data_IF_085124369682
#
_entry.id   IF_085124369682
#
_cell.length_a   1.000
_cell.length_b   1.000
_cell.length_c   1.000
_cell.angle_alpha   90.00
_cell.angle_beta   90.00
_cell.angle_gamma   90.00
#
_symmetry.space_group_name_H-M   'P 1'
#
loop_
_entity.id
_entity.type
_entity.pdbx_description
1 polymer ?
#
# COMPACT_ATOMS: atom_id res chain seq x y z
N UNK A 1 3.93 7.54 0.57
CA UNK A 1 3.33 6.45 -0.36
C UNK A 1 2.14 6.17 -0.36
N UNK A 2 1.17 5.35 0.70
CA UNK A 2 0.44 5.05 0.82
C UNK A 2 -1.10 6.10 0.66
N UNK A 3 -0.62 7.47 1.29
CA UNK A 3 -1.27 8.57 0.93
C UNK A 3 -1.46 9.10 -0.42
N UNK A 4 -0.18 9.17 -1.58
CA UNK A 4 -0.44 9.02 -2.70
C UNK A 4 -0.74 8.22 -3.57
N UNK A 5 -0.57 6.97 -3.15
CA UNK A 5 -1.63 5.87 -3.77
C UNK A 5 -3.14 5.65 -3.23
N UNK A 6 -3.50 6.69 -2.57
CA UNK A 6 -5.45 6.52 -1.59
C UNK A 6 -5.35 8.00 -2.97
N UNK A 7 -4.96 8.67 -3.11
CA UNK A 7 -5.01 9.95 -4.48
C UNK A 7 -4.91 9.21 -5.65
N UNK A 8 -4.32 8.65 -5.96
CA UNK A 8 -4.35 7.55 -6.96
C UNK A 8 -5.96 7.17 -7.46
N UNK A 9 -6.18 6.56 -6.25
CA UNK A 9 -6.91 5.66 -6.56
C UNK A 9 -8.55 6.17 -6.44
N UNK A 10 -8.42 7.35 -5.43
CA UNK A 10 -9.53 8.81 -5.58
C UNK A 10 -9.73 9.28 -6.73
N UNK A 11 -8.60 9.83 -7.32
CA UNK A 11 -8.75 10.50 -8.68
C UNK A 11 -8.83 9.72 -9.87
N UNK A 12 -8.59 8.78 -10.16
CA UNK A 12 -8.42 7.95 -10.99
C UNK A 12 -9.81 6.56 -11.16
N UNK A 13 -10.46 6.38 -12.32
CA UNK A 13 -11.26 5.46 -12.08
C UNK A 13 -11.16 4.27 -12.80
N UNK A 14 -11.71 2.92 -12.06
CA UNK A 14 -11.85 1.28 -12.49
C UNK A 14 -10.76 0.90 -11.90
N UNK A 15 -9.58 1.56 -10.84
CA UNK A 15 -8.95 0.66 -10.14
C UNK A 15 -9.28 -0.28 -8.85
N UNK A 16 -9.54 -1.13 -8.79
CA UNK A 16 -10.14 -2.04 -7.78
C UNK A 16 -8.95 -2.55 -6.28
N UNK A 17 -7.79 -2.59 -6.74
CA UNK A 17 -6.80 -3.32 -5.63
C UNK A 17 -5.44 -2.11 -5.85
N UNK A 18 -5.20 -1.57 -5.13
CA UNK A 18 -3.74 -1.16 -4.92
C UNK A 18 -2.60 -1.91 -4.01
N UNK A 19 -1.22 -2.76 -4.00
CA UNK A 19 -0.54 -3.01 -3.14
C UNK A 19 0.79 -2.12 -3.16
N UNK A 20 1.22 -1.51 -2.15
CA UNK A 20 2.93 -1.25 -2.17
C UNK A 20 3.62 -1.68 -1.14
N UNK A 21 5.11 -1.53 -1.59
CA UNK A 21 5.49 -2.17 -0.18
C UNK A 21 7.06 -1.41 -0.75
N UNK A 22 7.66 -0.70 0.24
CA UNK A 22 9.38 0.06 0.11
C UNK A 22 9.10 1.13 -0.78
N UNK A 23 9.44 1.17 -1.96
CA UNK A 23 9.32 2.35 -2.93
C UNK A 23 8.85 2.79 -3.97
N UNK A 24 8.01 0.75 -4.10
CA UNK A 24 7.11 0.69 -5.12
C UNK A 24 5.39 0.59 -4.32
N UNK A 25 4.63 1.10 -5.65
CA UNK A 25 3.16 0.73 -5.50
C UNK A 25 2.00 0.27 -6.82
N UNK A 26 1.54 -1.18 -6.83
CA UNK A 26 0.77 -1.18 -7.80
C UNK A 26 -0.33 -0.70 -7.84
N UNK A 27 -1.12 -0.63 -8.84
CA UNK A 27 -2.55 -0.56 -9.21
C UNK A 27 -3.45 -1.10 -10.19
N UNK A 28 -4.58 -2.03 -9.36
CA UNK A 28 -5.11 -3.19 -10.61
C UNK A 28 -6.44 -2.34 -11.44
N UNK A 29 -6.46 -2.22 -12.36
CA UNK A 29 -7.81 -1.52 -13.65
C UNK A 29 -8.37 -2.82 -13.47
N UNK A 30 -9.38 -2.33 -13.66
CA UNK A 30 -11.04 -3.64 -13.58
C UNK A 30 -10.84 -4.27 -15.14
N UNK A 31 -10.52 -5.70 -15.22
CA UNK A 31 -10.69 -6.15 -16.53
C UNK A 31 -11.83 -5.94 -17.28
N UNK A 32 -12.83 -5.42 -17.36
CA UNK A 32 -13.52 -5.20 -18.37
C UNK A 32 -13.99 -3.25 -18.45
N UNK A 33 -12.46 -2.55 -17.87
CA UNK A 33 -12.38 -0.82 -18.05
C UNK A 33 -12.60 -0.75 -19.27
N UNK A 34 -13.21 0.68 -19.93
CA UNK A 34 -12.80 1.31 -21.00
C UNK A 34 -12.17 2.23 -20.60
N UNK A 35 -11.91 2.85 -19.43
CA UNK A 35 -10.55 4.51 -19.26
C UNK A 35 -9.83 4.32 -20.32
N UNK A 36 -9.86 5.21 -21.51
CA UNK A 36 -8.84 5.90 -22.26
C UNK A 36 -8.87 5.08 -22.91
N UNK A 37 -10.04 4.56 -23.61
CA UNK A 37 -10.09 3.23 -24.34
C UNK A 37 -9.28 2.01 -24.56
N UNK A 38 -8.30 1.75 -23.15
CA UNK A 38 -7.42 1.04 -22.66
C UNK A 38 -5.95 1.01 -23.09
N UNK A 39 -5.63 2.77 -23.52
CA UNK A 39 -4.59 3.07 -24.33
C UNK A 39 -3.34 3.04 -22.85
N UNK A 40 -2.62 1.94 -22.82
CA UNK A 40 -1.52 2.00 -21.86
C UNK A 40 -0.30 3.08 -21.28
N UNK A 41 -0.29 4.05 -22.46
CA UNK A 41 0.19 5.48 -22.33
C UNK A 41 -0.37 6.37 -21.27
N UNK A 42 -1.72 5.95 -21.45
CA UNK A 42 -2.92 6.64 -20.31
C UNK A 42 -2.46 6.68 -18.81
N UNK A 43 -2.54 4.90 -18.64
CA UNK A 43 -2.92 4.38 -17.47
C UNK A 43 -1.42 4.88 -17.05
N UNK A 44 -0.27 4.57 -17.73
CA UNK A 44 0.95 4.38 -16.72
C UNK A 44 0.53 6.55 -16.56
N UNK A 45 0.70 7.27 -17.48
CA UNK A 45 1.19 8.77 -17.18
C UNK A 45 0.51 9.28 -16.39
N UNK A 46 -1.21 8.99 -15.99
CA UNK A 46 -1.96 9.45 -15.26
C UNK A 46 -1.87 8.84 -13.82
N UNK A 47 -1.12 7.77 -13.80
CA UNK A 47 -1.26 7.18 -12.69
C UNK A 47 0.51 7.76 -11.88
N UNK A 48 1.67 7.72 -12.82
CA UNK A 48 3.14 7.97 -12.35
C UNK A 48 2.57 9.65 -12.23
N UNK A 49 1.97 10.77 -12.86
CA UNK A 49 2.31 11.92 -12.72
C UNK A 49 1.22 12.36 -11.17
N UNK A 50 0.08 11.78 -11.11
CA UNK A 50 -0.67 12.19 -9.98
C UNK A 50 0.04 11.51 -8.42
N UNK A 51 0.51 10.05 -8.79
CA UNK A 51 1.23 9.74 -7.84
C UNK A 51 2.60 10.66 -7.13
N UNK A 52 3.58 10.90 -8.61
CA UNK A 52 4.41 11.98 -8.52
C UNK A 52 4.05 13.42 -7.83
N UNK A 53 2.82 13.80 -8.16
CA UNK A 53 2.13 15.73 -7.58
C UNK A 53 1.84 15.34 -5.73
N UNK A 54 1.26 13.83 -5.71
CA UNK A 54 0.62 13.81 -4.62
C UNK A 54 1.74 13.70 -3.56
N UNK A 55 2.99 12.91 -3.85
CA UNK A 55 4.12 13.00 -3.36
C UNK A 55 5.03 13.92 -2.81
N UNK A 56 4.71 14.78 -3.43
CA UNK A 56 5.50 16.75 -3.19
C UNK A 56 4.20 17.35 -2.31
N UNK A 57 3.02 17.09 -2.61
CA UNK A 57 1.94 17.74 -2.09
C UNK A 57 1.84 17.14 -0.24
N UNK A 58 1.90 16.01 -0.13
CA UNK A 58 1.60 15.39 1.20
C UNK A 58 3.10 15.25 1.81
N UNK A 59 4.06 15.73 1.35
CA UNK A 59 5.27 15.39 2.34
C UNK A 59 5.12 16.11 3.51
N UNK A 60 4.70 17.50 3.55
CA UNK A 60 4.67 17.78 5.02
C UNK A 60 3.99 17.32 6.15
N UNK A 61 2.91 16.70 5.38
CA UNK A 61 2.12 16.27 6.28
C UNK A 61 2.68 14.31 7.45
N UNK A 62 3.75 14.36 6.56
CA UNK A 62 4.35 12.84 7.03
C UNK A 62 5.78 13.58 7.65
N UNK A 63 7.01 14.07 7.12
CA UNK A 63 7.88 14.99 7.23
C UNK A 63 7.46 15.94 7.40
N UNK A 64 7.65 16.78 8.63
CA UNK A 64 7.54 17.66 9.59
C UNK A 64 8.67 18.79 9.57
N UNK A 65 9.38 18.35 9.73
CA UNK A 65 10.80 18.60 9.97
C UNK A 65 11.46 18.60 9.01
N UNK A 66 11.60 17.55 7.81
CA UNK A 66 12.40 16.99 7.17
C UNK A 66 12.27 17.99 5.89
N UNK A 67 13.26 19.11 5.32
CA UNK A 67 12.61 19.57 4.05
C UNK A 67 12.95 18.56 2.82
N UNK A 68 11.96 18.58 1.74
CA UNK A 68 12.28 18.23 0.39
C UNK A 68 13.47 18.75 -0.44
N UNK A 69 14.32 18.43 -0.65
CA UNK A 69 15.57 19.18 -1.28
C UNK A 69 15.32 19.23 -2.61
N UNK A 70 14.65 18.43 -3.35
CA UNK A 70 14.57 18.10 -5.05
C UNK A 70 12.94 17.28 -5.47
N UNK A 71 13.03 17.31 -6.35
CA UNK A 71 11.57 16.55 -6.45
C UNK A 71 11.86 15.40 -7.03
N UNK A 72 11.14 14.13 -5.98
CA UNK A 72 11.86 12.75 -6.94
C UNK A 72 10.54 12.34 -8.21
N UNK A 73 11.59 11.77 -8.79
CA UNK A 73 10.70 10.78 -10.19
C UNK A 73 10.50 9.54 -9.46
N UNK A 74 9.46 8.93 -10.52
CA UNK A 74 8.97 7.51 -10.45
C UNK A 74 8.80 6.99 -11.55
N UNK A 75 9.78 5.77 -11.95
CA UNK A 75 9.21 4.70 -12.64
C UNK A 75 7.46 3.97 -12.91
N UNK A 76 7.24 4.11 -14.11
CA UNK A 76 6.22 3.18 -14.49
C UNK A 76 5.99 2.24 -15.68
N UNK A 77 5.54 1.44 -15.51
CA UNK A 77 5.28 -0.22 -16.68
C UNK A 77 3.32 -0.29 -16.31
N UNK A 78 3.07 -0.54 -17.86
CA UNK A 78 2.03 -1.59 -17.55
C UNK A 78 2.57 -2.96 -17.52
N UNK A 79 1.71 -3.56 -17.15
CA UNK A 79 1.63 -5.45 -17.61
C UNK A 79 0.32 -5.61 -17.57
N UNK A 80 -0.18 -6.43 -18.16
CA UNK A 80 -1.43 -7.12 -18.70
C UNK A 80 -1.46 -8.65 -18.28
N UNK A 81 -2.15 -9.14 -17.28
CA UNK A 81 -2.28 -10.33 -17.02
C UNK A 81 -4.29 -10.76 -17.31
N UNK A 82 -3.71 -11.71 -17.85
CA UNK A 82 -5.16 -12.53 -19.26
C UNK A 82 -6.02 -13.40 -17.66
N UNK A 83 -5.86 -13.56 -17.08
CA UNK A 83 -6.63 -14.18 -15.90
C UNK A 83 -6.46 -13.90 -14.75
N UNK A 84 -7.49 -14.32 -13.71
CA UNK A 84 -7.31 -13.63 -12.07
C UNK A 84 -5.95 -14.67 -11.47
N UNK A 85 -5.96 -15.30 -12.20
CA UNK A 85 -4.91 -16.69 -11.75
C UNK A 85 -3.46 -15.56 -11.74
N UNK A 86 -2.94 -15.21 -12.78
CA UNK A 86 -2.17 -14.69 -12.87
C UNK A 86 -1.91 -13.35 -12.10
N UNK A 87 -2.99 -12.66 -12.39
CA UNK A 87 -2.87 -11.69 -11.10
C UNK A 87 -2.84 -11.80 -10.09
N UNK A 88 -3.45 -12.78 -9.08
CA UNK A 88 -3.13 -13.12 -7.81
C UNK A 88 -1.89 -13.95 -8.32
N UNK A 89 -1.10 -14.14 -8.19
CA UNK A 89 0.18 -14.68 -8.45
C UNK A 89 1.32 -13.31 -8.55
N UNK A 90 1.16 -12.42 -9.54
CA UNK A 90 1.61 -11.10 -9.00
C UNK A 90 1.99 -10.78 -8.06
N UNK A 91 0.37 -10.13 -7.39
CA UNK A 91 0.31 -9.27 -5.96
C UNK A 91 0.86 -10.64 -5.21
N UNK A 92 1.06 -12.17 -4.98
CA UNK A 92 1.75 -13.08 -4.38
C UNK A 92 3.30 -12.49 -4.61
N UNK A 93 3.34 -12.25 -5.51
CA UNK A 93 5.35 -12.38 -5.86
C UNK A 93 5.72 -11.02 -5.65
N UNK A 94 4.59 -9.93 -5.58
CA UNK A 94 5.02 -8.74 -4.49
C UNK A 94 5.00 -8.56 -3.28
N UNK A 95 4.09 -9.70 -2.57
CA UNK A 95 4.13 -9.24 -0.98
C UNK A 95 5.42 -10.46 -0.51
N UNK A 96 5.80 -11.73 -1.28
CA UNK A 96 7.06 -12.77 -1.34
C UNK A 96 7.83 -11.50 -1.48
N UNK A 97 8.54 -10.64 -1.91
CA UNK A 97 9.43 -9.54 -2.61
C UNK A 97 9.74 -9.23 -1.58
N UNK A 98 8.46 -8.58 -1.24
CA UNK A 98 8.54 -7.85 0.92
C UNK A 98 9.06 -8.44 1.72
N UNK A 99 8.11 -9.76 2.01
CA UNK A 99 8.53 -10.36 3.59
C UNK A 99 10.62 -10.14 3.25
N UNK A 100 10.75 -10.65 1.76
CA UNK A 100 12.11 -11.23 1.99
C UNK A 100 13.42 -10.27 2.01
N UNK A 101 12.95 -8.92 1.29
CA UNK A 101 13.18 -7.67 1.78
C UNK A 101 13.43 -7.26 2.94
N UNK A 102 12.33 -7.67 3.48
CA UNK A 102 12.06 -7.25 5.13
C UNK A 102 12.90 -7.65 6.24
N UNK A 103 12.68 -9.46 6.07
CA UNK A 103 13.35 -9.84 6.89
C UNK A 103 15.18 -9.44 6.81
N UNK A 104 15.80 -9.58 5.32
CA UNK A 104 16.70 -9.11 5.10
C UNK A 104 17.40 -7.81 5.57
N UNK A 105 16.38 -7.19 5.70
CA UNK A 105 16.85 -5.54 5.70
C UNK A 105 16.50 -5.11 7.34
N UNK A 106 16.08 -5.56 7.76
CA UNK A 106 16.02 -5.55 9.47
C UNK A 106 17.25 -5.98 10.29
N UNK A 107 17.61 -7.65 10.07
CA UNK A 107 19.17 -8.31 10.42
C UNK A 107 20.43 -7.40 9.99
N UNK A 108 20.24 -7.06 8.78
CA UNK A 108 20.78 -6.44 7.81
C UNK A 108 21.62 -4.76 9.32
N UNK A 109 20.25 -3.85 8.96
CA UNK A 109 20.67 -3.08 10.07
C UNK A 109 20.90 -2.81 11.15
N UNK A 110 20.07 -4.25 11.96
CA UNK A 110 20.56 -4.42 13.27
C UNK A 110 21.97 -4.66 13.59
N UNK A 111 22.46 -5.38 12.47
CA UNK A 111 24.01 -5.90 12.35
C UNK A 111 24.84 -4.62 12.60
N UNK A 112 24.51 -3.93 11.29
CA UNK A 112 25.43 -2.09 11.50
C UNK A 112 25.05 -1.52 12.58
N UNK A 113 23.69 -0.92 13.17
CA UNK A 113 23.14 0.10 14.14
C UNK A 113 23.76 -0.33 15.46
N UNK A 114 23.22 -2.14 15.93
CA UNK A 114 23.75 -2.09 17.01
C UNK A 114 24.71 -3.24 17.13
N UNK A 115 25.60 -3.82 16.59
CA UNK A 115 26.82 -4.74 16.63
C UNK A 115 27.98 -3.74 15.99
N UNK A 116 27.72 -2.75 15.11
CA UNK A 116 28.79 -1.93 15.17
C UNK A 116 29.46 -2.36 13.48
N UNK A 117 29.01 -3.33 12.84
CA UNK A 117 29.57 -3.90 11.21
C UNK A 117 29.54 -2.59 10.60
N UNK A 118 30.54 -2.53 9.48
CA UNK A 118 29.89 -2.27 8.13
C UNK A 118 29.16 -2.86 6.94
N UNK A 119 29.13 -1.90 6.28
CA UNK A 119 27.73 -2.79 5.23
C UNK A 119 28.41 -4.21 4.58
N UNK A 120 29.69 -3.94 4.19
CA UNK A 120 30.14 -4.98 3.41
C UNK A 120 30.17 -6.52 4.85
N UNK A 121 30.55 -6.04 5.90
CA UNK A 121 30.80 -7.25 6.52
C UNK A 121 29.31 -7.88 7.26
N UNK A 122 28.43 -6.53 7.35
CA UNK A 122 27.15 -7.68 7.65
C UNK A 122 26.18 -8.02 6.01
N UNK A 123 26.83 -8.00 5.21
CA UNK A 123 26.19 -8.35 3.80
C UNK A 123 27.04 -9.95 3.42
N UNK A 124 28.38 -9.66 4.47
CA UNK A 124 29.35 -11.09 3.85
C UNK A 124 28.82 -11.80 5.12
N UNK A 125 28.31 -11.51 6.83
CA UNK A 125 27.92 -12.23 6.93
C UNK A 125 26.29 -12.99 7.31
N UNK A 126 25.59 -12.18 6.07
CA UNK A 126 24.44 -13.13 5.48
C UNK A 126 23.99 -14.01 4.39
N UNK A 127 25.52 -13.66 3.60
CA UNK A 127 25.76 -14.26 2.37
C UNK A 127 25.48 -15.53 2.52
N UNK A 128 24.36 -16.27 2.10
CA UNK A 128 24.18 -17.46 1.80
C UNK A 128 23.42 -18.28 2.99
N UNK A 129 22.81 -17.01 4.06
CA UNK A 129 21.88 -17.48 4.82
C UNK A 129 20.42 -17.78 4.59
N UNK A 130 19.78 -18.28 5.41
CA UNK A 130 18.33 -18.79 5.42
C UNK A 130 17.35 -18.56 5.66
N UNK A 131 16.11 -18.36 6.06
CA UNK A 131 15.09 -17.41 6.43
C UNK A 131 15.39 -17.59 7.78
N UNK A 132 15.56 -19.28 8.38
CA UNK A 132 15.76 -19.18 9.35
C UNK A 132 16.92 -18.98 10.69
N UNK A 133 17.84 -18.99 9.70
CA UNK A 133 18.98 -18.24 10.37
C UNK A 133 18.85 -17.00 10.69
N UNK A 134 17.92 -16.19 9.66
CA UNK A 134 18.38 -14.38 10.07
C UNK A 134 17.03 -14.41 11.30
N UNK A 135 16.25 -15.29 11.09
CA UNK A 135 15.40 -14.96 12.43
C UNK A 135 16.08 -15.27 13.71
N UNK A 136 17.14 -16.42 13.82
CA UNK A 136 17.76 -16.80 14.60
C UNK A 136 18.69 -15.84 14.71
N UNK A 137 19.33 -15.26 14.02
CA UNK A 137 20.70 -14.03 14.45
C UNK A 137 19.39 -13.05 15.28
N UNK A 138 17.93 -12.30 14.44
CA UNK A 138 17.14 -11.35 15.51
C UNK A 138 16.75 -11.78 16.85
N UNK A 139 16.28 -13.06 16.69
CA UNK A 139 16.39 -13.39 18.26
C UNK A 139 17.44 -13.31 19.28
N UNK A 140 18.47 -13.99 18.54
CA UNK A 140 19.62 -14.87 19.67
C UNK A 140 20.60 -13.27 20.18
N UNK A 141 20.88 -12.27 19.21
CA UNK A 141 22.25 -11.17 18.64
C UNK A 141 21.70 -10.17 19.55
N UNK A 142 19.97 -9.67 18.80
CA UNK A 142 19.02 -8.53 19.60
C UNK A 142 18.04 -8.18 20.17
N UNK A 143 17.31 -9.80 20.38
CA UNK A 143 16.38 -10.18 21.60
C UNK A 143 15.21 -9.61 20.86
N UNK A 144 15.42 -9.55 19.34
CA UNK A 144 14.32 -8.85 18.62
C UNK A 144 13.59 -10.43 17.74
N UNK A 145 11.94 -10.13 18.22
CA UNK A 145 11.03 -11.18 17.69
C UNK A 145 10.86 -10.72 16.64
N UNK A 146 10.95 -11.31 14.80
CA UNK A 146 10.38 -10.67 13.95
C UNK A 146 8.92 -10.56 13.31
N UNK A 147 8.44 -11.70 14.25
CA UNK A 147 6.65 -12.01 14.35
C UNK A 147 6.33 -10.66 14.59
N UNK A 148 6.98 -9.98 15.83
CA UNK A 148 5.92 -8.61 16.54
C UNK A 148 6.76 -7.62 15.43
N UNK A 149 7.46 -7.56 14.94
CA UNK A 149 7.51 -6.07 13.53
C UNK A 149 6.39 -6.04 12.94
N UNK A 150 6.22 -4.57 13.18
CA UNK A 150 5.03 -3.80 12.37
C UNK A 150 4.74 -4.84 11.17
N UNK A 151 3.06 -4.62 10.96
CA UNK A 151 2.60 -5.66 9.70
C UNK A 151 2.95 -5.01 8.97
N UNK A 152 2.55 -3.47 8.62
CA UNK A 152 2.95 -2.29 7.23
C UNK A 152 4.53 -3.05 6.82
N UNK A 153 5.30 -2.99 7.80
CA UNK A 153 6.88 -3.52 7.14
C UNK A 153 6.75 -5.32 6.83
N UNK A 154 6.73 -6.22 7.20
CA UNK A 154 6.06 -7.33 6.74
C UNK A 154 5.38 -7.81 5.76
N UNK A 155 3.79 -7.31 5.35
CA UNK A 155 3.23 -7.53 4.58
C UNK A 155 2.82 -6.67 3.28
N UNK A 156 3.50 -5.35 3.87
CA UNK A 156 3.46 -4.30 3.13
C UNK A 156 1.85 -3.24 3.13
N UNK A 157 1.40 -2.70 2.46
CA UNK A 157 0.12 -2.18 2.41
C UNK A 157 -0.70 -2.60 1.12
N UNK A 158 -2.09 -2.78 1.31
CA UNK A 158 -2.93 -3.27 0.38
C UNK A 158 -4.49 -2.08 0.65
N UNK A 159 -4.33 -1.52 -0.29
CA UNK A 159 -5.54 -0.41 -0.38
C UNK A 159 -6.76 -1.47 -1.35
N UNK A 160 -8.10 -1.22 -0.51
CA UNK A 160 -9.22 -1.86 -1.18
C UNK A 160 -10.16 -0.77 -0.70
N UNK A 161 -11.18 -0.91 -1.45
CA UNK A 161 -12.69 0.10 -1.73
C UNK A 161 -13.24 -0.37 -0.48
N UNK A 162 -13.86 0.17 0.95
CA UNK A 162 -14.54 0.29 1.58
C UNK A 162 -15.37 0.97 2.14
N UNK A 163 -16.67 0.69 2.10
CA UNK A 163 -18.13 2.04 2.87
C UNK A 163 -17.50 2.31 3.68
N UNK A 164 -17.18 3.38 4.30
CA UNK A 164 -17.30 4.18 5.40
C UNK A 164 -17.98 5.29 5.80
N UNK A 165 -18.70 4.93 7.16
CA UNK A 165 -19.58 6.03 7.37
C UNK A 165 -18.92 7.38 8.19
N UNK A 166 -19.34 8.20 7.27
CA UNK A 166 -18.77 9.50 7.73
C UNK A 166 -20.08 10.42 8.67
N UNK A 167 -20.06 10.73 10.06
CA UNK A 167 -20.71 11.33 10.98
C UNK A 167 -20.88 12.80 10.67
N UNK A 168 -21.50 13.18 10.04
CA UNK A 168 -21.58 15.17 9.42
C UNK A 168 -22.84 15.65 10.32
N UNK A 169 -22.51 16.50 11.28
CA UNK A 169 -22.95 17.17 11.84
C UNK A 169 -23.85 18.57 10.93
N UNK A 170 -25.08 18.42 10.40
CA UNK A 170 -25.86 19.20 9.51
C UNK A 170 -26.60 20.22 10.38
N UNK A 171 -27.04 21.61 10.11
CA UNK A 171 -28.05 22.52 10.73
C UNK A 171 -28.96 22.15 9.97
N UNK A 172 -30.50 21.93 10.44
CA UNK A 172 -31.37 22.02 10.29
C UNK A 172 -32.17 23.15 9.63
N UNK A 173 -32.66 23.40 8.39
CA UNK A 173 -33.39 24.75 8.29
C UNK A 173 -34.79 24.56 7.83
N UNK A 174 -35.30 23.52 7.71
CA UNK A 174 -36.53 23.30 7.95
C UNK A 174 -37.12 22.28 9.06
N UNK A 175 -38.40 22.35 9.19
CA UNK A 175 -39.48 23.23 9.85
C UNK A 175 -38.51 24.17 10.33
N UNK A 176 -39.55 25.06 10.21
CA UNK A 176 -38.58 26.32 11.49
C UNK A 176 -38.72 26.58 12.62
N UNK A 177 -39.37 25.17 13.06
CA UNK A 177 -39.16 25.43 14.58
C UNK A 177 -38.33 24.22 15.21
N UNK A 178 -37.88 23.86 14.19
CA UNK A 178 -36.46 22.91 14.55
C UNK A 178 -35.30 23.29 13.77
N UNK A 179 -35.48 24.84 13.17
CA UNK A 179 -34.42 25.36 12.35
C UNK A 179 -33.12 26.53 13.39
N UNK A 180 -32.34 25.62 13.22
CA UNK A 180 -30.89 25.99 14.03
C UNK A 180 -30.27 24.63 14.86
N UNK A 181 -31.26 23.71 14.97
CA UNK A 181 -30.92 22.54 15.76
C UNK A 181 -29.51 21.41 14.56
N UNK A 182 -28.92 20.95 15.41
CA UNK A 182 -27.23 20.47 15.24
C UNK A 182 -27.84 18.94 15.17
N UNK A 183 -27.99 17.98 13.85
CA UNK A 183 -28.20 17.04 13.50
C UNK A 183 -27.18 15.79 12.90
N UNK A 184 -26.90 15.09 13.72
CA UNK A 184 -25.77 13.94 13.04
C UNK A 184 -26.33 13.32 12.13
N UNK A 185 -25.62 13.33 11.02
CA UNK A 185 -26.11 12.98 9.58
C UNK A 185 -25.31 12.09 9.27
N UNK A 186 -25.41 10.74 8.85
CA UNK A 186 -24.36 9.66 8.65
C UNK A 186 -24.39 9.78 7.24
N UNK A 187 -23.16 10.41 6.84
CA UNK A 187 -23.26 9.83 5.31
C UNK A 187 -21.90 8.43 5.10
N UNK A 188 -22.65 7.23 4.16
CA UNK A 188 -21.63 6.51 3.73
C UNK A 188 -20.75 6.54 2.44
N UNK A 189 -19.88 7.17 2.55
CA UNK A 189 -18.61 6.98 1.12
C UNK A 189 -18.14 6.01 0.91
N UNK A 190 -17.71 5.50 -0.13
CA UNK A 190 -17.09 4.52 -0.58
C UNK A 190 -15.17 4.93 -0.14
N UNK A 191 -14.47 4.83 0.39
CA UNK A 191 -12.76 5.23 0.58
C UNK A 191 -12.10 4.58 0.24
N UNK A 192 -10.49 4.26 -0.14
CA UNK A 192 -9.57 3.55 -0.04
C UNK A 192 -9.43 3.34 1.02
N UNK A 193 -9.20 2.18 1.63
CA UNK A 193 -8.84 1.85 3.47
C UNK A 193 -7.61 0.96 2.58
N UNK A 194 -6.73 1.25 4.23
CA UNK A 194 -5.05 0.60 4.33
C UNK A 194 -5.24 -0.60 4.95
N UNK A 195 -4.86 -1.69 4.78
CA UNK A 195 -4.84 -3.07 4.91
C UNK A 195 -3.52 -3.35 5.08
N UNK A 196 -3.00 -4.34 6.55
CA UNK A 196 -1.68 -4.76 6.54
C UNK A 196 -2.26 -6.63 6.69
N UNK A 197 -2.06 -7.16 5.64
CA UNK A 197 -3.12 -8.94 5.48
C UNK A 197 -2.12 -9.52 4.89
N UNK A 198 -2.55 -10.59 4.92
CA UNK A 198 -1.46 -11.53 3.76
C UNK A 198 -2.84 -11.65 2.55
N UNK A 199 -2.17 -11.44 1.14
CA UNK A 199 -2.78 -11.53 -0.19
C UNK A 199 -2.32 -12.77 -0.64
N UNK A 200 -1.19 -13.44 -0.09
CA UNK A 200 -0.61 -14.85 -0.65
C UNK A 200 -2.32 -15.89 -0.60
N UNK A 201 -2.37 -16.01 0.78
CA UNK A 201 -3.73 -16.99 0.94
C UNK A 201 -4.48 -16.72 0.46
N UNK A 202 -5.65 -17.76 0.22
CA UNK A 202 -6.73 -17.45 -0.36
C UNK A 202 -7.64 -16.87 0.57
N UNK A 203 -7.45 -16.25 1.98
CA UNK A 203 -8.52 -16.14 3.13
C UNK A 203 -9.05 -14.38 2.60
N UNK A 204 -8.31 -14.07 2.45
CA UNK A 204 -7.89 -12.23 1.47
C UNK A 204 -9.18 -12.48 0.43
N UNK A 205 -8.84 -12.82 -0.40
CA UNK A 205 -9.51 -12.97 -2.23
C UNK A 205 -11.10 -13.46 -1.46
N UNK A 206 -11.57 -14.51 -0.14
CA UNK A 206 -12.89 -15.12 0.14
C UNK A 206 -13.71 -14.19 0.49
N UNK A 207 -12.40 -13.18 1.47
CA UNK A 207 -13.06 -12.23 2.74
C UNK A 207 -13.87 -10.97 1.23
N UNK A 208 -12.71 -10.77 0.35
CA UNK A 208 -13.02 -9.45 -0.62
C UNK A 208 -13.40 -10.49 -2.68
N UNK A 209 -14.39 -10.89 -2.41
CA UNK A 209 -14.62 -11.40 -3.89
C UNK A 209 -14.93 -10.62 -5.10
N UNK A 210 -15.34 -9.68 -4.16
CA UNK A 210 -15.67 -8.40 -5.57
C UNK A 210 -14.71 -7.90 -6.48
N UNK A 211 -13.01 -7.36 -5.52
CA UNK A 211 -12.38 -7.23 -6.42
C UNK A 211 -12.08 -8.10 -7.57
N UNK A 212 -12.15 -9.44 -8.27
CA UNK A 212 -12.27 -10.31 -8.66
C UNK A 212 -13.63 -10.94 -9.42
N UNK A 213 -14.49 -11.14 -8.99
CA UNK A 213 -15.70 -11.27 -9.43
C UNK A 213 -16.11 -9.96 -9.69
N UNK A 214 -16.17 -9.00 -10.86
CA UNK A 214 -16.69 -8.07 -11.48
C UNK A 214 -17.83 -9.25 -12.41
N UNK A 215 -19.20 -8.72 -12.09
CA UNK A 215 -20.77 -9.30 -12.33
C UNK A 215 -20.78 -9.48 -14.12
N UNK A 216 -21.34 -10.59 -14.41
CA UNK A 216 -21.69 -10.73 -16.13
C UNK A 216 -21.66 -9.31 -16.76
#
# INVERSE_FOLDING_TARGET
MTKCAQTVMEELEDIVIAYGQSDEYSFVFKRKTNWFKRRASKFMTHVASQFASSYVFYWRDYFEDQPLLYPPGFDGRVVVYPSNQTLKDYLSWRQADCHINNLYNTVFWALIQQSGLTPVQAQGRLQGTLAADKNEILFSEFNINYNNEPLMYRKGTVLIWQKVDEVMTKEIKLPTEMEGKKMAVTRTRTKPVPLHCDIIGDAFWKEHPEILDEDS
#
